data_IF_538895497992
#
_entry.id   IF_538895497992
#
_cell.length_a   1.000
_cell.length_b   1.000
_cell.length_c   1.000
_cell.angle_alpha   90.00
_cell.angle_beta   90.00
_cell.angle_gamma   90.00
#
_symmetry.space_group_name_H-M   'P 1'
#
loop_
_entity.id
_entity.type
_entity.pdbx_description
1 polymer ?
#
# COMPACT_ATOMS: atom_id res chain seq x y z
N UNK A 1 -15.80 15.08 3.28
CA UNK A 1 -15.84 13.70 4.15
C UNK A 1 -14.30 14.58 5.01
N UNK A 2 -13.78 14.09 5.73
CA UNK A 2 -12.79 14.65 6.67
C UNK A 2 -11.67 13.70 6.28
N UNK A 3 -9.95 14.10 6.42
CA UNK A 3 -9.72 12.96 5.95
C UNK A 3 -8.46 13.37 7.24
N UNK A 4 -8.68 14.20 8.16
CA UNK A 4 -7.43 14.48 9.14
C UNK A 4 -7.19 13.11 9.69
N UNK A 5 -7.67 12.11 9.83
CA UNK A 5 -7.48 11.18 10.78
C UNK A 5 -5.88 10.32 9.78
N UNK A 6 -6.07 10.43 9.07
CA UNK A 6 -4.41 10.11 8.47
C UNK A 6 -3.12 10.22 8.86
N UNK A 7 -3.28 11.29 9.57
CA UNK A 7 -2.04 11.56 10.07
C UNK A 7 -1.73 11.52 11.36
N UNK A 8 -2.97 10.54 12.04
CA UNK A 8 -2.90 10.20 13.43
C UNK A 8 -2.75 9.10 13.31
N UNK A 9 -2.25 7.85 14.65
CA UNK A 9 -2.43 6.59 15.09
C UNK A 9 -4.05 6.35 15.33
N UNK A 10 -4.60 5.36 15.08
CA UNK A 10 -3.65 4.35 14.86
C UNK A 10 -3.18 4.32 13.07
N UNK A 11 -3.73 5.09 12.86
CA UNK A 11 -3.86 5.29 10.82
C UNK A 11 -2.02 5.26 10.20
N UNK A 12 -1.60 6.41 10.87
CA UNK A 12 -0.35 6.86 11.03
C UNK A 12 0.49 6.33 12.16
N UNK A 13 1.40 5.78 12.54
CA UNK A 13 2.42 5.83 13.61
C UNK A 13 3.52 6.83 13.65
N UNK A 14 3.25 7.96 12.81
CA UNK A 14 4.30 9.16 13.03
C UNK A 14 4.26 9.21 14.91
N UNK A 15 4.98 9.19 16.07
CA UNK A 15 5.29 9.96 17.08
C UNK A 15 5.49 11.17 16.83
N UNK A 16 4.80 12.07 18.17
CA UNK A 16 5.07 13.40 17.89
C UNK A 16 6.18 13.92 18.34
N UNK A 17 6.74 15.02 17.30
CA UNK A 17 8.31 15.00 17.55
C UNK A 17 8.66 15.73 18.97
N UNK A 18 9.47 14.82 19.57
CA UNK A 18 9.63 15.61 20.88
C UNK A 18 10.42 16.96 21.02
N UNK A 19 9.88 17.91 22.03
CA UNK A 19 9.95 19.33 22.25
C UNK A 19 11.78 19.15 22.13
N UNK A 20 12.53 18.40 22.75
CA UNK A 20 13.79 18.59 22.63
C UNK A 20 15.16 18.43 21.17
N UNK A 21 13.84 17.25 20.12
CA UNK A 21 14.01 17.98 18.97
C UNK A 21 13.88 18.65 18.07
N UNK A 22 12.43 19.04 17.94
CA UNK A 22 12.51 20.60 18.25
C UNK A 22 13.40 21.76 18.08
N UNK A 23 14.11 22.06 19.63
CA UNK A 23 14.94 22.62 19.97
C UNK A 23 16.13 22.80 19.32
N UNK A 24 16.90 20.88 18.75
CA UNK A 24 18.10 20.80 18.66
C UNK A 24 18.15 21.34 17.23
N UNK A 25 16.76 21.20 16.35
CA UNK A 25 16.56 21.21 15.00
C UNK A 25 17.13 23.07 14.79
N UNK A 26 16.25 23.66 15.67
CA UNK A 26 16.40 25.34 16.00
C UNK A 26 17.70 25.40 15.76
N UNK A 27 18.90 24.88 16.51
CA UNK A 27 20.51 25.87 16.25
C UNK A 27 20.99 24.56 15.15
N UNK A 28 20.58 23.52 15.04
CA UNK A 28 21.20 22.46 13.83
C UNK A 28 21.21 23.57 12.20
N UNK A 29 19.64 23.94 12.58
CA UNK A 29 19.16 25.02 11.05
C UNK A 29 20.76 25.32 10.91
N UNK A 30 20.99 26.74 11.68
CA UNK A 30 21.92 27.95 11.87
C UNK A 30 23.51 27.02 11.05
N UNK A 31 23.32 25.66 11.27
CA UNK A 31 24.91 25.22 10.29
C UNK A 31 24.27 24.60 9.02
N UNK A 32 23.02 24.71 8.68
CA UNK A 32 22.42 23.45 8.09
C UNK A 32 22.10 22.30 7.96
N UNK A 33 22.12 22.03 8.80
CA UNK A 33 21.59 20.05 9.80
C UNK A 33 20.79 20.30 10.02
N UNK A 34 20.08 19.32 9.70
CA UNK A 34 18.38 18.48 10.44
C UNK A 34 18.69 17.32 11.09
N UNK A 35 17.86 16.77 12.32
CA UNK A 35 17.90 15.79 12.75
C UNK A 35 16.45 15.66 12.23
N UNK A 36 16.39 14.26 11.50
CA UNK A 36 14.61 13.65 11.23
C UNK A 36 14.57 12.50 11.74
N UNK A 37 13.47 12.51 12.31
CA UNK A 37 12.65 11.25 13.19
C UNK A 37 12.66 10.27 12.51
N UNK A 38 13.68 9.07 13.08
CA UNK A 38 13.53 7.92 12.38
C UNK A 38 11.89 7.24 12.71
N UNK A 39 11.22 6.49 11.78
CA UNK A 39 10.17 5.71 11.50
C UNK A 39 10.31 4.40 12.45
N UNK A 40 9.22 3.87 13.12
CA UNK A 40 10.28 2.19 12.94
C UNK A 40 9.15 1.88 11.44
N UNK A 41 9.60 1.88 10.69
CA UNK A 41 9.53 0.92 9.61
C UNK A 41 9.09 -0.26 9.41
N UNK A 42 9.04 -0.65 10.35
CA UNK A 42 8.51 -2.12 10.95
C UNK A 42 7.19 -1.74 10.90
N UNK A 43 6.51 -1.22 11.42
CA UNK A 43 5.23 -0.76 12.12
C UNK A 43 4.62 -0.17 10.89
N UNK A 44 4.83 0.77 10.05
CA UNK A 44 4.43 1.37 9.48
C UNK A 44 5.43 2.43 8.23
N UNK A 45 5.02 1.49 7.18
CA UNK A 45 5.83 2.11 6.07
C UNK A 45 5.59 2.95 4.52
N UNK A 46 4.08 3.05 4.86
CA UNK A 46 3.43 3.48 4.32
C UNK A 46 3.84 5.51 4.77
N UNK A 47 4.10 6.24 3.53
CA UNK A 47 3.43 7.76 3.66
C UNK A 47 2.70 8.18 3.37
N UNK A 48 2.47 9.66 4.44
CA UNK A 48 1.33 10.51 4.43
C UNK A 48 0.62 10.90 2.85
N UNK A 49 1.47 10.67 1.96
CA UNK A 49 0.91 10.89 0.48
C UNK A 49 0.51 9.83 0.14
N UNK A 50 1.20 9.02 -0.16
CA UNK A 50 0.38 7.85 -0.21
C UNK A 50 -0.96 7.45 0.78
N UNK A 51 -1.11 7.63 1.56
CA UNK A 51 -2.21 7.35 2.23
C UNK A 51 -3.39 8.58 1.74
N UNK A 52 -3.06 9.87 1.72
CA UNK A 52 -3.96 10.96 1.05
C UNK A 52 -4.06 10.40 -0.32
N UNK A 53 -3.35 9.96 -1.07
CA UNK A 53 -3.47 8.88 -2.76
C UNK A 53 -5.10 7.99 -2.41
N UNK A 54 -4.46 7.14 -1.62
CA UNK A 54 -5.29 5.87 -1.25
C UNK A 54 -6.99 6.44 -0.96
N UNK A 55 -6.68 7.60 0.11
CA UNK A 55 -8.29 8.20 0.72
C UNK A 55 -8.76 8.46 -0.40
N UNK A 56 -8.16 9.25 -1.21
CA UNK A 56 -9.05 9.80 -2.70
C UNK A 56 -9.48 8.80 -3.70
N UNK A 57 -8.29 7.86 -4.11
CA UNK A 57 -8.91 6.97 -5.20
C UNK A 57 -9.57 5.81 -4.47
N UNK A 58 -9.66 5.51 -3.08
CA UNK A 58 -11.19 4.76 -3.06
C UNK A 58 -12.16 5.49 -2.65
N UNK A 59 -12.09 6.75 -2.20
CA UNK A 59 -13.09 7.59 -2.21
C UNK A 59 -13.88 7.71 -3.38
N UNK A 60 -13.43 7.51 -4.64
CA UNK A 60 -14.06 7.58 -5.92
C UNK A 60 -14.65 6.32 -6.02
N UNK A 61 -13.70 5.61 -5.37
CA UNK A 61 -14.57 4.33 -6.27
C UNK A 61 -16.15 4.48 -5.49
N UNK A 62 -16.25 4.59 -4.33
CA UNK A 62 -17.60 4.69 -3.04
C UNK A 62 -18.50 5.82 -4.15
N UNK A 63 -18.12 6.47 -4.55
CA UNK A 63 -18.91 7.95 -5.16
C UNK A 63 -18.94 7.40 -6.33
N UNK A 64 -18.37 6.41 -7.33
CA UNK A 64 -19.24 6.17 -8.16
C UNK A 64 -20.22 4.50 -8.14
N UNK A 65 -19.83 4.37 -6.82
CA UNK A 65 -21.13 3.01 -6.26
C UNK A 65 -20.27 1.61 -6.86
N UNK A 66 -18.90 1.90 -7.09
CA UNK A 66 -18.49 0.87 -8.34
C UNK A 66 -18.63 -0.60 -7.10
N UNK A 67 -19.61 -1.52 -7.89
CA UNK A 67 -19.67 -2.79 -6.82
C UNK A 67 -18.36 -3.66 -7.20
N UNK A 68 -18.33 -4.57 -6.29
CA UNK A 68 -17.00 -5.60 -5.53
C UNK A 68 -16.83 -5.35 -4.08
N UNK A 69 -15.72 -6.33 -3.67
CA UNK A 69 -15.19 -5.95 -2.42
C UNK A 69 -13.45 -5.30 -2.56
N UNK A 70 -13.17 -4.99 -1.48
CA UNK A 70 -11.68 -3.75 -1.46
C UNK A 70 -10.49 -5.22 -1.06
N UNK A 71 -9.92 -5.63 -1.80
CA UNK A 71 -8.56 -6.49 -1.37
C UNK A 71 -7.32 -5.71 -1.32
N UNK A 72 -6.44 -6.64 -0.27
CA UNK A 72 -5.39 -6.09 -0.60
C UNK A 72 -4.22 -7.12 -0.40
N UNK A 73 -3.38 -7.58 -1.45
CA UNK A 73 -2.35 -8.63 -1.71
C UNK A 73 -0.97 -7.65 -1.07
N UNK A 74 -0.50 -8.32 0.05
CA UNK A 74 0.53 -8.36 0.77
C UNK A 74 0.29 -6.69 1.44
N UNK A 75 -0.01 -7.13 3.22
CA UNK A 75 -1.01 -6.66 3.79
C UNK A 75 0.49 -6.19 5.21
N UNK A 76 1.16 -6.86 5.50
CA UNK A 76 2.18 -6.94 6.60
C UNK A 76 0.98 -6.39 7.93
N UNK A 77 1.51 -5.45 8.40
CA UNK A 77 1.20 -5.48 9.78
C UNK A 77 -0.36 -4.15 9.53
N UNK A 78 -0.73 -4.22 8.18
CA UNK A 78 -1.99 -3.62 8.09
C UNK A 78 -2.14 -2.46 8.18
N UNK A 79 -1.56 -1.35 7.74
CA UNK A 79 -1.41 0.24 8.36
C UNK A 79 -2.41 0.25 6.68
N UNK A 80 -2.35 0.01 5.38
CA UNK A 80 -2.96 0.56 4.63
C UNK A 80 -4.79 -0.39 4.69
N UNK A 81 -4.75 -1.41 5.04
CA UNK A 81 -5.79 -2.09 5.15
C UNK A 81 -6.45 -1.37 6.27
N UNK A 82 -6.03 -0.45 7.24
CA UNK A 82 -6.76 0.43 8.39
C UNK A 82 -7.23 1.39 7.75
N UNK A 83 -6.54 2.15 6.96
CA UNK A 83 -7.44 3.17 6.39
C UNK A 83 -8.50 2.89 5.42
N UNK A 84 -7.94 1.82 4.45
CA UNK A 84 -8.95 1.02 3.59
C UNK A 84 -10.64 0.98 4.74
N UNK A 85 -10.18 0.18 5.37
CA UNK A 85 -11.30 -0.26 6.30
C UNK A 85 -12.41 1.45 7.10
N UNK A 86 -11.43 2.09 7.41
CA UNK A 86 -11.67 3.28 7.85
C UNK A 86 -12.61 4.29 6.97
N UNK A 87 -12.56 4.17 5.82
CA UNK A 87 -12.82 4.59 4.58
C UNK A 87 -14.22 3.79 4.03
N UNK A 88 -14.33 2.99 4.04
CA UNK A 88 -15.25 1.63 3.97
C UNK A 88 -16.56 2.22 5.42
N UNK A 89 -15.88 2.15 6.45
CA UNK A 89 -16.73 2.83 7.48
C UNK A 89 -17.49 3.93 7.61
N UNK A 90 -16.94 4.72 7.00
CA UNK A 90 -17.03 6.54 6.68
C UNK A 90 -18.38 6.13 5.88
N UNK A 91 -18.23 5.36 4.45
CA UNK A 91 -19.02 5.10 3.82
C UNK A 91 -20.63 4.69 4.05
N UNK A 92 -19.90 3.74 4.76
CA UNK A 92 -21.29 3.03 5.37
C UNK A 92 -21.72 1.83 4.30
N UNK A 93 -21.13 1.39 3.26
CA UNK A 93 -21.50 0.60 1.94
C UNK A 93 -21.55 -1.22 2.44
N UNK A 94 -20.37 -1.44 3.46
CA UNK A 94 -20.53 -2.63 4.17
C UNK A 94 -19.73 -3.31 3.14
N UNK A 95 -19.09 -2.84 2.44
CA UNK A 95 -17.70 -3.31 1.67
C UNK A 95 -17.07 -4.64 2.39
N UNK A 96 -17.05 -5.80 2.07
CA UNK A 96 -15.77 -6.78 2.75
C UNK A 96 -13.94 -6.61 1.93
N UNK A 97 -13.57 -6.27 3.23
CA UNK A 97 -12.24 -6.16 3.20
C UNK A 97 -11.36 -7.55 3.32
N UNK A 98 -11.21 -8.02 1.90
CA UNK A 98 -10.08 -9.12 2.12
C UNK A 98 -8.88 -8.55 2.28
N UNK A 99 -7.54 -9.65 3.07
CA UNK A 99 -6.03 -9.37 3.09
C UNK A 99 -5.40 -10.36 2.82
N UNK A 100 -4.76 -10.72 1.87
CA UNK A 100 -3.76 -11.85 1.77
C UNK A 100 -1.96 -11.39 1.96
N UNK A 101 -1.56 -12.32 3.13
CA UNK A 101 -0.37 -12.05 3.08
C UNK A 101 0.04 -13.68 3.75
N UNK A 102 1.38 -13.90 3.79
CA UNK A 102 1.87 -15.08 4.34
C UNK A 102 2.28 -14.87 5.75
N UNK A 103 2.52 -13.67 5.87
CA UNK A 103 2.74 -13.22 7.25
C UNK A 103 4.04 -13.79 8.16
N UNK A 104 5.00 -14.16 7.32
CA UNK A 104 6.08 -15.04 7.29
C UNK A 104 7.11 -14.23 7.32
N UNK A 105 7.10 -13.16 6.24
CA UNK A 105 8.39 -12.23 6.19
C UNK A 105 8.36 -11.06 7.41
N UNK A 106 8.86 -11.74 8.58
CA UNK A 106 9.59 -10.48 9.67
C UNK A 106 10.78 -10.08 9.32
N UNK A 107 10.81 -8.56 9.31
CA UNK A 107 11.54 -7.50 9.42
C UNK A 107 12.13 -7.09 10.73
N UNK A 108 11.78 -8.14 11.48
CA UNK A 108 12.43 -8.36 13.22
C UNK A 108 11.62 -10.08 13.68
N UNK A 109 13.11 -10.55 14.37
CA UNK A 109 12.24 -12.14 14.31
C UNK A 109 10.87 -11.72 16.19
N UNK A 110 11.18 -10.55 16.44
CA UNK A 110 10.28 -10.40 18.16
C UNK A 110 9.06 -10.22 17.41
N UNK A 111 8.41 -9.99 16.49
CA UNK A 111 7.02 -9.58 16.12
C UNK A 111 6.33 -10.31 15.44
N UNK A 112 5.18 -11.13 15.99
CA UNK A 112 4.33 -11.80 14.93
C UNK A 112 3.52 -10.98 14.35
N UNK A 113 3.37 -11.20 12.96
CA UNK A 113 3.08 -9.66 12.08
C UNK A 113 1.67 -9.88 11.73
N UNK A 114 1.02 -10.98 12.29
CA UNK A 114 -0.57 -11.22 11.83
C UNK A 114 -1.33 -11.05 13.42
N UNK A 115 -0.94 -11.39 14.54
CA UNK A 115 -0.97 -11.18 15.62
C UNK A 115 -0.72 -9.03 15.46
N UNK A 116 -0.28 -8.88 15.59
CA UNK A 116 0.13 -6.96 15.12
C UNK A 116 -0.92 -6.60 14.39
N UNK A 117 -1.22 -7.10 13.09
CA UNK A 117 -2.18 -6.77 12.51
C UNK A 117 -3.82 -6.96 13.25
N UNK A 118 -4.08 -7.64 14.26
CA UNK A 118 -5.47 -7.86 14.61
C UNK A 118 -5.24 -6.89 15.75
N UNK A 119 -4.20 -6.63 16.29
CA UNK A 119 -4.21 -5.62 17.42
C UNK A 119 -4.33 -4.28 16.79
N UNK A 120 -3.96 -4.07 15.78
CA UNK A 120 -4.32 -2.93 15.22
C UNK A 120 -5.34 -2.92 14.83
N UNK A 121 -6.59 -3.23 14.12
CA UNK A 121 -7.49 -3.49 13.76
C UNK A 121 -8.35 -2.97 15.35
N UNK A 122 -8.42 -4.13 16.40
CA UNK A 122 -9.00 -3.87 17.59
C UNK A 122 -8.70 -2.45 18.22
N UNK A 123 -7.48 -1.79 18.04
CA UNK A 123 -7.10 -0.30 18.61
C UNK A 123 -7.90 0.79 17.93
N UNK A 124 -8.01 0.32 16.91
CA UNK A 124 -8.90 1.43 15.61
C UNK A 124 -10.44 1.36 15.85
N UNK A 125 -10.74 0.33 16.77
CA UNK A 125 -12.27 0.16 16.74
C UNK A 125 -12.93 -0.50 15.32
N UNK A 126 -11.89 -1.29 14.39
CA UNK A 126 -12.64 -1.59 13.34
C UNK A 126 -12.38 -2.64 12.87
N UNK A 127 -14.13 -3.52 12.25
CA UNK A 127 -13.83 -4.60 11.87
C UNK A 127 -12.94 -5.30 11.40
N UNK A 128 -12.34 -6.52 11.61
CA UNK A 128 -11.33 -6.85 11.13
C UNK A 128 -11.16 -7.48 10.09
N UNK A 129 -10.33 -7.24 8.91
CA UNK A 129 -10.34 -8.33 7.67
C UNK A 129 -10.53 -9.28 7.32
N UNK A 130 -11.21 -10.01 6.49
CA UNK A 130 -11.46 -11.42 6.02
C UNK A 130 -9.64 -11.80 5.67
N UNK A 131 -8.98 -12.77 6.43
CA UNK A 131 -7.82 -12.82 6.62
C UNK A 131 -7.41 -14.05 5.59
N UNK A 132 -6.79 -13.72 4.46
CA UNK A 132 -5.94 -15.20 3.81
C UNK A 132 -4.64 -15.59 3.56
N UNK A 133 -4.31 -15.99 5.12
CA UNK A 133 -2.48 -16.42 5.43
C UNK A 133 -2.26 -17.30 4.62
N UNK A 134 -1.48 -16.88 3.45
CA UNK A 134 -0.32 -18.13 2.89
C UNK A 134 0.46 -17.22 1.68
N UNK A 135 1.16 -18.26 0.85
CA UNK A 135 1.71 -17.15 -0.39
C UNK A 135 0.45 -16.98 -1.39
N UNK A 136 0.83 -16.03 -1.96
CA UNK A 136 -0.75 -15.28 -3.13
C UNK A 136 -0.70 -16.79 -4.48
N UNK A 137 0.42 -17.51 -4.60
CA UNK A 137 0.12 -18.70 -5.74
C UNK A 137 -0.94 -19.57 -5.26
N UNK A 138 -0.74 -20.32 -3.96
CA UNK A 138 -1.58 -20.76 -2.67
C UNK A 138 -2.87 -20.45 -2.80
N UNK A 139 -3.18 -19.00 -2.81
CA UNK A 139 -4.26 -18.20 -1.97
C UNK A 139 -5.15 -17.73 -2.76
N UNK A 140 -5.05 -17.12 -3.65
CA UNK A 140 -5.40 -16.35 -4.76
C UNK A 140 -6.47 -16.69 -5.98
N UNK A 141 -5.93 -17.77 -6.44
CA UNK A 141 -6.74 -18.22 -7.37
C UNK A 141 -8.53 -19.04 -7.00
N UNK A 142 -8.30 -19.25 -5.46
CA UNK A 142 -9.23 -20.27 -4.84
C UNK A 142 -10.10 -18.99 -3.92
N UNK A 143 -9.49 -18.24 -3.47
CA UNK A 143 -10.17 -16.44 -2.19
C UNK A 143 -10.45 -15.69 -2.47
N UNK A 144 -10.01 -15.57 -3.49
CA UNK A 144 -10.50 -13.84 -4.22
C UNK A 144 -11.68 -13.52 -4.62
N UNK A 145 -12.49 -12.97 -4.32
CA UNK A 145 -13.84 -12.35 -4.40
C UNK A 145 -14.05 -12.44 -5.83
N UNK A 146 -14.93 -12.87 -6.29
CA UNK A 146 -15.38 -12.84 -7.97
C UNK A 146 -15.70 -11.47 -8.81
N UNK A 147 -16.16 -10.31 -7.27
CA UNK A 147 -16.20 -8.98 -8.20
C UNK A 147 -15.23 -7.60 -7.42
N UNK A 148 -14.06 -7.58 -7.81
CA UNK A 148 -13.32 -6.67 -6.82
C UNK A 148 -13.72 -5.03 -7.19
N UNK A 149 -13.86 -4.06 -6.31
CA UNK A 149 -13.86 -2.83 -6.70
C UNK A 149 -13.01 -2.17 -6.47
N UNK A 150 -11.70 -2.23 -5.48
CA UNK A 150 -10.91 -1.30 -5.35
C UNK A 150 -9.80 -2.94 -5.09
N UNK A 151 -8.31 -2.59 -5.41
CA UNK A 151 -7.25 -3.73 -5.49
C UNK A 151 -6.17 -2.77 -4.80
N UNK A 152 -5.13 -2.83 -3.81
CA UNK A 152 -4.01 -2.36 -3.32
C UNK A 152 -2.84 -3.82 -3.77
N UNK A 153 -1.81 -3.87 -4.09
CA UNK A 153 -0.77 -4.61 -4.72
C UNK A 153 -0.04 -4.44 -3.98
N UNK A 154 0.61 -5.01 -2.71
CA UNK A 154 2.15 -4.59 -2.46
C UNK A 154 2.44 -5.69 -1.96
N UNK A 155 2.88 -6.11 -2.94
CA UNK A 155 3.63 -8.03 -2.95
C UNK A 155 4.84 -7.96 -3.53
N UNK A 156 5.17 -9.19 -2.75
CA UNK A 156 6.68 -9.19 -3.28
C UNK A 156 7.73 -8.50 -2.37
N UNK A 157 8.62 -9.27 -1.94
CA UNK A 157 10.05 -8.58 -1.51
C UNK A 157 11.55 -9.13 -2.14
N UNK A 158 12.43 -8.99 -1.63
CA UNK A 158 13.72 -9.47 -2.14
C UNK A 158 14.44 -8.68 -3.39
N UNK A 159 15.91 -8.68 -3.09
CA UNK A 159 16.46 -8.21 -4.35
C UNK A 159 16.92 -8.63 -5.75
N UNK A 160 15.99 -9.25 -6.14
CA UNK A 160 15.73 -9.62 -7.28
C UNK A 160 14.26 -9.34 -8.43
N UNK A 161 14.83 -8.24 -9.45
CA UNK A 161 14.12 -7.60 -10.10
C UNK A 161 12.92 -8.77 -11.28
N UNK A 162 13.43 -9.81 -11.89
CA UNK A 162 12.50 -10.57 -12.09
C UNK A 162 12.15 -11.71 -11.57
N UNK A 163 12.79 -12.26 -10.26
CA UNK A 163 11.86 -12.45 -9.75
C UNK A 163 10.89 -11.46 -9.18
N UNK A 164 10.67 -10.41 -8.67
CA UNK A 164 9.39 -9.48 -8.03
C UNK A 164 8.55 -9.05 -9.17
N UNK A 165 9.13 -9.08 -10.28
CA UNK A 165 8.11 -9.23 -11.80
C UNK A 165 7.33 -10.22 -11.62
N UNK A 166 7.53 -11.43 -11.60
CA UNK A 166 7.20 -12.69 -11.63
C UNK A 166 6.11 -12.63 -11.01
N UNK A 167 6.05 -12.74 -9.13
CA UNK A 167 5.64 -11.90 -8.80
C UNK A 167 3.85 -11.24 -8.96
N UNK A 168 4.64 -10.01 -9.21
CA UNK A 168 3.55 -9.03 -9.40
C UNK A 168 2.84 -9.56 -10.73
N UNK A 169 3.23 -10.28 -11.68
CA UNK A 169 2.46 -10.66 -13.03
C UNK A 169 1.35 -11.78 -12.61
N UNK A 170 1.73 -12.70 -11.65
CA UNK A 170 0.94 -13.79 -11.42
C UNK A 170 -0.24 -13.02 -10.11
N UNK A 171 0.11 -12.15 -9.37
CA UNK A 171 -1.14 -11.34 -8.78
C UNK A 171 -1.94 -10.99 -9.61
N UNK A 172 -0.95 -10.15 -10.47
CA UNK A 172 -2.21 -9.12 -11.15
C UNK A 172 -3.33 -10.38 -12.77
N UNK A 173 -2.26 -11.25 -12.91
CA UNK A 173 -3.67 -12.06 -13.97
C UNK A 173 -4.29 -12.75 -12.85
N UNK A 174 -4.57 -13.02 -11.57
CA UNK A 174 -5.70 -13.57 -10.70
C UNK A 174 -6.47 -12.08 -10.51
N UNK A 175 -6.25 -11.22 -10.08
CA UNK A 175 -7.19 -9.85 -9.82
C UNK A 175 -7.94 -8.94 -10.67
N UNK A 176 -6.76 -8.84 -12.30
CA UNK A 176 -7.37 -8.26 -12.60
C UNK A 176 -8.66 -8.63 -13.82
N UNK A 177 -8.69 -9.75 -13.64
CA UNK A 177 -10.16 -10.24 -14.59
C UNK A 177 -11.26 -10.15 -13.55
N UNK A 178 -11.08 -10.10 -12.24
CA UNK A 178 -12.39 -9.84 -11.19
C UNK A 178 -12.20 -8.40 -10.90
N UNK A 179 -12.09 -7.52 -11.33
CA UNK A 179 -11.68 -5.85 -11.40
C UNK A 179 -12.89 -5.33 -12.00
N UNK A 180 -14.16 -5.33 -11.61
CA UNK A 180 -14.97 -4.79 -12.11
C UNK A 180 -15.09 -3.19 -12.82
N UNK A 181 -15.62 -3.29 -14.07
CA UNK A 181 -15.78 -1.71 -14.53
C UNK A 181 -16.11 -0.78 -13.55
N UNK A 182 -15.19 0.65 -13.67
CA UNK A 182 -14.96 1.46 -12.59
C UNK A 182 -13.96 1.00 -11.70
N UNK A 183 -13.73 0.30 -11.17
CA UNK A 183 -12.27 -0.53 -10.39
C UNK A 183 -11.49 -0.14 -10.20
N UNK A 184 -10.69 0.27 -9.26
CA UNK A 184 -9.70 0.85 -8.96
C UNK A 184 -8.44 0.03 -8.94
N UNK A 185 -6.91 -0.47 -9.37
CA UNK A 185 -5.89 -1.32 -9.35
C UNK A 185 -4.95 -0.39 -8.76
N UNK A 186 -4.09 -0.58 -7.51
CA UNK A 186 -3.40 0.57 -7.08
C UNK A 186 -2.07 -0.63 -7.07
N UNK A 187 -0.75 -0.20 -7.25
CA UNK A 187 0.54 -0.86 -7.38
C UNK A 187 1.37 0.16 -6.60
N UNK A 188 1.66 -0.44 -5.41
CA UNK A 188 2.96 -0.37 -4.92
C UNK A 188 4.23 -0.33 -5.17
N UNK A 189 5.25 0.93 -4.94
CA UNK A 189 6.89 0.54 -5.26
C UNK A 189 6.99 1.16 -6.86
N UNK A 190 5.73 1.51 -7.19
CA UNK A 190 5.93 1.13 -9.08
C UNK A 190 7.09 3.08 -9.08
N UNK A 191 7.81 2.30 -9.50
CA UNK A 191 9.12 3.50 -10.44
C UNK A 191 9.36 2.81 -12.04
N UNK A 192 9.13 3.85 -12.73
CA UNK A 192 10.02 3.85 -14.10
C UNK A 192 11.38 2.81 -13.35
N UNK A 193 11.58 1.85 -14.41
CA UNK A 193 12.75 1.36 -14.36
C UNK A 193 13.86 1.75 -15.50
N UNK A 194 13.25 3.24 -15.70
CA UNK A 194 14.94 4.02 -16.22
C UNK A 194 14.96 5.35 -15.50
N UNK A 195 14.13 5.71 -14.87
CA UNK A 195 14.51 6.41 -13.47
C UNK A 195 14.88 5.71 -12.57
N UNK A 196 14.99 4.58 -12.40
CA UNK A 196 15.51 3.60 -10.58
C UNK A 196 16.76 3.90 -10.39
N UNK A 197 18.00 4.22 -10.71
CA UNK A 197 19.17 4.10 -10.77
C UNK A 197 19.15 5.98 -10.35
N UNK A 198 18.73 6.34 -10.68
CA UNK A 198 18.38 8.02 -10.42
C UNK A 198 17.87 8.42 -9.09
N UNK A 199 16.61 7.67 -9.04
CA UNK A 199 15.81 7.65 -8.19
C UNK A 199 16.01 7.31 -6.78
N UNK A 200 17.25 5.97 -6.77
CA UNK A 200 17.96 5.50 -5.81
C UNK A 200 18.96 6.46 -5.55
N UNK A 201 19.80 7.43 -6.32
CA UNK A 201 20.47 8.54 -5.58
C UNK A 201 19.89 9.74 -5.21
N UNK A 202 18.91 9.93 -5.66
CA UNK A 202 17.90 11.00 -5.27
C UNK A 202 17.54 11.12 -3.64
N UNK A 203 16.56 9.69 -3.40
CA UNK A 203 16.41 9.55 -1.74
C UNK A 203 17.16 8.52 -1.31
N UNK A 204 18.34 8.12 -1.19
CA UNK A 204 19.74 7.65 -0.74
C UNK A 204 19.03 6.34 -0.54
N UNK A 205 18.36 5.91 -0.87
CA UNK A 205 17.96 3.84 -1.12
C UNK A 205 19.28 3.42 -1.36
N UNK A 206 19.04 2.27 -0.65
CA UNK A 206 20.34 1.40 -1.67
C UNK A 206 19.99 0.64 -2.42
N UNK A 207 18.99 0.62 -2.99
CA UNK A 207 18.35 -0.13 -4.03
C UNK A 207 17.03 -0.35 -4.50
N UNK A 208 16.47 1.06 -5.53
CA UNK A 208 14.82 0.87 -5.45
C UNK A 208 15.00 -0.74 -6.83
N UNK A 209 13.84 -1.65 -6.31
CA UNK A 209 13.95 -2.51 -7.10
C UNK A 209 12.07 -2.40 -8.28
N UNK A 210 12.95 -2.04 -9.48
CA UNK A 210 12.01 -1.83 -10.63
C UNK A 210 10.86 -3.00 -10.92
N UNK A 211 11.37 -4.16 -9.95
CA UNK A 211 10.10 -5.37 -10.33
C UNK A 211 8.85 -5.31 -10.66
N UNK A 212 8.08 -4.13 -9.78
CA UNK A 212 6.91 -3.65 -9.95
C UNK A 212 6.39 -3.04 -11.07
N UNK A 213 7.22 -1.74 -11.70
CA UNK A 213 7.16 -1.08 -12.91
C UNK A 213 6.95 -2.22 -14.28
N UNK A 214 7.96 -3.19 -14.19
CA UNK A 214 8.34 -4.10 -15.11
C UNK A 214 7.41 -4.69 -15.23
N UNK A 215 6.71 -5.24 -14.41
CA UNK A 215 5.35 -6.22 -14.50
C UNK A 215 4.43 -5.19 -14.51
N UNK A 216 3.85 -4.48 -14.23
CA UNK A 216 2.55 -3.46 -14.48
C UNK A 216 3.05 -2.90 -16.09
N UNK A 217 4.25 -2.40 -16.21
CA UNK A 217 4.21 -1.77 -18.13
C UNK A 217 4.10 -3.06 -18.79
N UNK A 218 4.45 -4.13 -18.41
CA UNK A 218 4.16 -5.55 -19.63
C UNK A 218 2.71 -5.59 -19.61
N UNK A 219 2.06 -5.99 -17.93
CA UNK A 219 0.76 -6.47 -18.58
C UNK A 219 -0.26 -5.48 -18.69
N UNK A 220 -0.25 -4.00 -18.73
CA UNK A 220 -0.99 -2.99 -19.19
C UNK A 220 -0.68 -2.73 -20.58
N UNK A 221 0.65 -3.41 -21.15
CA UNK A 221 0.63 -2.89 -22.84
C UNK A 221 0.13 -3.50 -23.76
N UNK A 222 -0.99 -4.09 -23.23
CA UNK A 222 -2.23 -4.06 -24.69
C UNK A 222 -3.75 -4.28 -24.02
N UNK A 223 -3.88 -3.50 -22.97
CA UNK A 223 -5.10 -3.24 -22.40
C UNK A 223 -5.46 -1.51 -22.49
N UNK A 224 -6.79 -1.78 -21.99
CA UNK A 224 -6.74 -0.28 -22.52
C UNK A 224 -6.59 0.85 -21.48
N UNK A 225 -6.51 0.19 -20.05
CA UNK A 225 -6.09 1.04 -19.08
C UNK A 225 -4.89 1.98 -18.94
N UNK A 226 -5.26 3.03 -18.53
CA UNK A 226 -4.04 3.74 -18.83
C UNK A 226 -3.49 3.75 -17.06
N UNK A 227 -2.09 3.66 -17.07
CA UNK A 227 -0.95 3.38 -16.20
C UNK A 227 -0.58 4.60 -15.58
N UNK A 228 -1.48 5.75 -14.11
CA UNK A 228 -0.76 6.56 -13.80
C UNK A 228 -0.31 6.76 -12.68
N UNK A 229 1.03 7.62 -12.42
CA UNK A 229 1.78 7.24 -11.72
C UNK A 229 1.59 8.33 -10.85
N UNK A 230 1.33 8.25 -9.41
CA UNK A 230 1.50 9.09 -8.59
C UNK A 230 2.55 9.25 -7.39
N UNK A 231 2.56 10.22 -6.89
CA UNK A 231 3.50 10.76 -6.37
C UNK A 231 3.15 10.32 -4.38
N UNK A 232 4.45 9.77 -4.27
CA UNK A 232 4.45 8.91 -2.61
C UNK A 232 5.22 9.53 -1.47
N UNK A 233 5.66 10.09 -2.09
CA UNK A 233 6.90 10.78 -1.25
C UNK A 233 8.31 10.22 -1.57
N UNK A 234 9.37 9.34 -0.85
CA UNK A 234 10.42 8.42 -1.15
C UNK A 234 10.12 7.01 -2.42
N UNK A 235 8.52 6.81 -1.83
CA UNK A 235 8.81 5.65 -3.05
C UNK A 235 7.30 6.16 -3.76
N UNK A 236 7.36 5.97 -5.24
CA UNK A 236 6.20 6.53 -6.31
C UNK A 236 4.72 4.94 -5.89
N UNK A 237 3.88 5.23 -6.35
CA UNK A 237 2.40 3.68 -6.87
C UNK A 237 2.28 4.48 -8.09
N UNK A 238 1.55 3.69 -9.01
CA UNK A 238 0.58 3.57 -9.65
C UNK A 238 -0.82 2.60 -9.57
N UNK A 239 -1.32 4.19 -10.12
CA UNK A 239 -3.07 3.09 -10.14
C UNK A 239 -3.43 3.07 -11.67
N UNK A 240 -4.54 2.03 -12.00
CA UNK A 240 -5.40 2.19 -12.91
C UNK A 240 -6.69 2.34 -12.31
N UNK A 241 -7.50 2.39 -13.91
CA UNK A 241 -9.34 2.45 -13.58
C UNK A 241 -9.54 1.31 -14.78
N UNK A 242 -10.46 0.60 -14.18
CA UNK A 242 -10.88 -0.39 -14.98
C UNK A 242 -11.72 0.19 -16.07
N UNK A 243 -11.36 -0.29 -17.29
CA UNK A 243 -12.33 0.06 -18.57
C UNK A 243 -13.67 -0.83 -18.76
N UNK A 244 -15.05 -0.36 -19.02
CA UNK A 244 -15.93 -1.63 -18.95
C UNK A 244 -15.77 -1.88 -20.38
#
# INVERSE_FOLDING_TARGET
MDNLFINHPPFSRREAVSPSLVLTNKVLKKVGLRLDHHFDTMRDMCSVEQRINFFHLLTRVFQDEVEGELVEVGTFTGQCALLFQKVNALFGYGKRLHVFDSFEIKFTETVDVLSLLKENFVAAGLTCPEIHKGYFQDTLSGQLPENIAFVHIDCGCGDDPMLHKKIVLACLAEVYPRLTPGGIGVFMDYFDPEMADELSRIHKLHQINPGVGLAVDEFFSDKPEEVITLFGGPASHAYIRKQG
#
